data_IF_657267562618
#
_entry.id   IF_657267562618
#
_cell.length_a   1.000
_cell.length_b   1.000
_cell.length_c   1.000
_cell.angle_alpha   90.00
_cell.angle_beta   90.00
_cell.angle_gamma   90.00
#
_symmetry.space_group_name_H-M   'P 1'
#
loop_
_entity.id
_entity.type
_entity.pdbx_description
1 polymer ?
#
# COMPACT_ATOMS: atom_id res chain seq x y z
N UNK A 1 5.36 -12.58 -4.55
CA UNK A 1 5.03 -11.39 -3.15
C UNK A 1 5.34 -10.37 -3.99
N UNK A 2 6.58 -9.91 -4.07
CA UNK A 2 7.24 -8.69 -4.48
C UNK A 2 6.07 -8.01 -5.74
N UNK A 3 5.94 -8.83 -6.59
CA UNK A 3 4.76 -8.67 -7.76
C UNK A 3 3.67 -8.24 -7.68
N UNK A 4 2.94 -9.12 -6.54
CA UNK A 4 1.33 -8.94 -5.65
C UNK A 4 1.48 -7.95 -5.33
N UNK A 5 2.67 -7.27 -4.20
CA UNK A 5 3.00 -5.86 -3.47
C UNK A 5 3.26 -4.94 -4.72
N UNK A 6 3.69 -4.81 -5.96
CA UNK A 6 3.56 -3.76 -7.39
C UNK A 6 1.94 -3.76 -7.68
N UNK A 7 1.11 -4.60 -7.77
CA UNK A 7 0.04 -4.38 -8.32
C UNK A 7 -1.08 -4.01 -7.48
N UNK A 8 -0.76 -4.40 -6.21
CA UNK A 8 -1.22 -3.36 -4.89
C UNK A 8 -1.36 -2.10 -5.02
N UNK A 9 -0.02 -1.62 -4.93
CA UNK A 9 0.43 -0.31 -4.96
C UNK A 9 0.08 0.72 -6.61
N UNK A 10 -0.38 -0.37 -7.64
CA UNK A 10 -0.77 -0.12 -8.94
C UNK A 10 -2.03 0.53 -8.65
N UNK A 11 -2.82 -0.07 -7.60
CA UNK A 11 -4.32 -0.72 -7.51
C UNK A 11 -4.91 0.82 -6.53
N UNK A 12 -3.62 1.20 -6.00
CA UNK A 12 -4.05 2.26 -4.81
C UNK A 12 -3.53 3.40 -5.31
N UNK A 13 -2.40 3.37 -6.37
CA UNK A 13 -1.99 5.20 -6.55
C UNK A 13 -2.72 5.11 -8.11
N UNK A 14 -3.75 3.85 -8.50
CA UNK A 14 -3.88 4.58 -10.61
C UNK A 14 -2.93 4.88 -10.48
N UNK A 15 -1.39 4.34 -10.75
CA UNK A 15 -0.63 4.61 -11.77
C UNK A 15 -0.01 3.44 -11.74
N UNK A 16 0.47 3.31 -13.58
CA UNK A 16 1.37 1.89 -14.03
C UNK A 16 2.38 2.10 -13.50
N UNK A 17 2.99 0.32 -13.21
CA UNK A 17 4.59 0.43 -12.59
C UNK A 17 5.43 1.08 -13.44
N UNK A 18 5.36 0.86 -14.73
CA UNK A 18 6.59 1.85 -15.31
C UNK A 18 6.42 3.08 -15.90
N UNK A 19 6.59 3.87 -14.76
CA UNK A 19 6.44 4.88 -14.79
C UNK A 19 8.00 5.51 -16.01
N UNK A 20 7.79 5.67 -17.07
CA UNK A 20 8.39 6.36 -17.81
C UNK A 20 9.68 6.30 -18.04
N UNK A 21 10.46 6.40 -19.21
CA UNK A 21 11.78 6.55 -18.85
C UNK A 21 13.07 7.02 -17.97
N UNK A 22 12.21 8.43 -17.54
CA UNK A 22 12.68 9.20 -16.71
C UNK A 22 13.26 8.77 -15.30
N UNK A 23 12.57 8.13 -14.61
CA UNK A 23 12.23 6.62 -13.53
C UNK A 23 12.81 5.22 -13.23
N UNK A 24 13.28 5.31 -14.29
CA UNK A 24 13.71 3.71 -14.63
C UNK A 24 14.57 3.40 -13.36
N UNK A 25 15.49 4.41 -12.20
CA UNK A 25 15.97 3.69 -11.11
C UNK A 25 15.09 3.66 -10.20
N UNK A 26 13.81 4.38 -10.04
CA UNK A 26 13.09 4.09 -8.91
C UNK A 26 11.75 3.72 -9.46
N UNK A 27 11.45 2.23 -9.12
CA UNK A 27 9.90 1.78 -9.54
C UNK A 27 9.31 2.24 -8.84
N UNK A 28 7.54 2.24 -9.06
CA UNK A 28 6.32 2.16 -8.39
C UNK A 28 6.50 2.49 -7.04
N UNK A 29 7.17 1.40 -6.13
CA UNK A 29 7.33 1.35 -5.18
C UNK A 29 8.57 2.28 -4.61
N UNK A 30 9.51 2.59 -5.23
CA UNK A 30 10.22 3.62 -4.74
C UNK A 30 10.06 5.18 -4.23
N UNK A 31 9.36 5.70 -5.66
CA UNK A 31 8.10 6.61 -5.52
C UNK A 31 7.44 6.60 -3.91
N UNK A 32 6.41 5.47 -3.74
CA UNK A 32 6.10 4.99 -2.57
C UNK A 32 6.40 5.54 -1.47
N UNK A 33 8.16 4.80 -1.46
CA UNK A 33 8.72 4.32 -0.29
C UNK A 33 9.41 6.21 0.27
N UNK A 34 9.58 6.57 -0.77
CA UNK A 34 9.49 7.82 -0.64
C UNK A 34 9.06 9.23 -0.41
N UNK A 35 7.85 9.07 -0.62
CA UNK A 35 6.76 9.64 -0.62
C UNK A 35 6.15 9.55 1.44
N UNK A 36 6.31 8.23 1.96
CA UNK A 36 5.82 8.18 2.64
C UNK A 36 7.49 8.38 4.03
N UNK A 37 8.56 8.08 3.31
CA UNK A 37 9.82 8.98 4.16
C UNK A 37 9.29 10.25 3.92
N UNK A 38 9.45 11.42 3.12
CA UNK A 38 9.02 12.70 2.93
C UNK A 38 8.27 13.31 3.93
N UNK A 39 6.87 12.05 3.95
CA UNK A 39 6.03 12.46 5.33
C UNK A 39 4.81 13.64 3.82
N UNK A 40 4.94 13.14 2.76
CA UNK A 40 3.95 13.66 1.81
C UNK A 40 2.16 13.51 1.71
N UNK A 41 1.64 14.35 1.82
CA UNK A 41 0.52 14.37 1.80
C UNK A 41 -0.29 12.99 1.19
N UNK A 42 -0.91 12.00 1.80
CA UNK A 42 -1.47 10.89 0.71
C UNK A 42 -2.30 11.56 0.04
N UNK A 43 -2.89 11.84 -0.08
CA UNK A 43 -3.56 12.73 -1.36
C UNK A 43 -3.62 12.86 -2.56
N UNK A 44 -1.51 13.34 -2.56
CA UNK A 44 -0.72 13.23 -3.42
C UNK A 44 -0.36 11.85 -4.37
N UNK A 45 -0.46 10.65 -3.30
CA UNK A 45 0.59 9.55 -3.79
C UNK A 45 -1.06 8.61 -3.98
N UNK A 46 -2.17 8.44 -3.07
CA UNK A 46 -3.37 7.91 -3.22
C UNK A 46 -3.93 8.36 -4.61
N UNK A 47 -4.67 7.34 -5.46
CA UNK A 47 -5.85 7.60 -6.42
C UNK A 47 -7.20 8.45 -5.75
N UNK A 48 -7.03 9.67 -5.97
CA UNK A 48 -8.46 10.77 -5.83
C UNK A 48 -9.96 9.91 -5.87
N UNK A 49 -10.14 8.62 -6.75
CA UNK A 49 -11.22 7.92 -6.12
C UNK A 49 -11.42 7.30 -5.16
N UNK A 50 -10.19 7.18 -4.69
CA UNK A 50 -10.45 6.29 -3.08
C UNK A 50 -9.95 7.54 -2.22
N UNK A 51 -10.53 7.89 -2.51
CA UNK A 51 -10.35 9.42 -1.18
C UNK A 51 -11.95 10.31 -0.91
N UNK A 52 -13.01 9.95 -2.15
CA UNK A 52 -13.81 9.85 -1.66
C UNK A 52 -14.94 9.70 -0.68
N UNK A 53 -14.27 8.54 0.73
CA UNK A 53 -15.29 8.09 1.61
C UNK A 53 -14.13 7.96 2.90
N UNK A 54 -13.92 8.78 3.66
CA UNK A 54 -13.71 9.04 5.04
C UNK A 54 -13.05 7.88 5.59
N UNK A 55 -13.49 6.73 6.06
CA UNK A 55 -13.66 5.48 5.73
C UNK A 55 -12.17 4.62 5.45
N UNK A 56 -12.29 5.21 3.59
CA UNK A 56 -11.49 4.22 2.73
C UNK A 56 -10.30 4.47 2.84
N UNK A 57 -10.04 5.74 3.61
CA UNK A 57 -8.70 6.39 3.49
C UNK A 57 -7.72 5.85 4.53
N UNK A 58 -8.59 5.17 6.01
CA UNK A 58 -7.93 4.55 7.06
C UNK A 58 -7.15 2.75 6.16
N UNK A 59 -8.24 2.25 5.18
CA UNK A 59 -8.21 1.14 4.48
C UNK A 59 -7.10 1.39 3.68
N UNK A 60 -7.05 2.27 3.10
CA UNK A 60 -6.53 2.16 1.75
C UNK A 60 -4.73 2.84 2.37
N UNK A 61 -4.72 3.00 3.67
CA UNK A 61 -3.10 3.27 4.12
C UNK A 61 -2.82 2.59 4.80
N UNK A 62 -3.55 1.09 6.21
CA UNK A 62 -3.07 0.15 5.86
C UNK A 62 -2.89 -0.68 4.72
N UNK A 63 -3.86 -1.06 3.81
CA UNK A 63 -3.01 -1.58 2.15
C UNK A 63 -2.01 -1.41 1.80
N UNK A 64 -1.36 0.23 1.81
CA UNK A 64 -0.04 0.75 1.68
C UNK A 64 0.63 0.27 2.34
N UNK A 65 0.63 -0.12 3.67
CA UNK A 65 1.61 -0.52 4.71
C UNK A 65 2.22 -2.01 4.10
N UNK A 66 0.68 -2.90 4.01
CA UNK A 66 0.98 -4.47 3.81
C UNK A 66 1.76 -4.16 2.36
N UNK A 67 0.96 -3.45 1.37
CA UNK A 67 1.85 -3.27 0.08
C UNK A 67 3.59 -3.14 -0.05
N UNK A 68 3.58 -2.12 0.79
CA UNK A 68 5.31 -2.07 1.11
C UNK A 68 6.03 -3.28 1.51
N UNK A 69 5.50 -3.82 2.96
CA UNK A 69 6.20 -4.93 3.09
C UNK A 69 6.62 -6.18 1.84
N UNK A 70 4.91 -6.08 1.54
CA UNK A 70 5.31 -7.23 0.46
C UNK A 70 6.26 -6.82 -0.81
N UNK A 71 6.40 -5.34 -1.04
CA UNK A 71 8.04 -4.64 -1.55
C UNK A 71 9.38 -4.81 -0.94
N UNK A 72 9.18 -5.39 0.29
CA UNK A 72 10.56 -4.96 0.88
C UNK A 72 11.64 -5.80 0.46
N UNK A 73 12.80 -5.21 0.26
CA UNK A 73 14.15 -5.56 -0.33
C UNK A 73 14.47 -6.74 0.19
N UNK A 74 14.69 -6.89 1.56
CA UNK A 74 14.91 -8.47 2.77
C UNK A 74 13.74 -8.94 2.43
N UNK A 75 14.70 -10.90 1.48
CA UNK A 75 13.09 -11.40 1.78
C UNK A 75 12.84 -11.86 2.72
N UNK A 76 13.60 -11.94 3.68
CA UNK A 76 13.47 -12.06 5.33
C UNK A 76 12.40 -11.51 6.03
N UNK A 77 12.00 -10.37 6.05
CA UNK A 77 11.55 -9.60 6.28
C UNK A 77 9.65 -9.68 5.77
N UNK A 78 10.29 -10.60 4.17
CA UNK A 78 8.87 -10.24 3.62
C UNK A 78 8.26 -11.03 3.83
N UNK A 79 6.56 -10.57 4.61
CA UNK A 79 5.16 -11.44 5.01
C UNK A 79 5.39 -12.65 3.97
N UNK A 80 4.52 -13.80 4.37
CA UNK A 80 3.88 -14.89 3.36
C UNK A 80 2.60 -14.26 2.90
N UNK A 81 2.29 -14.92 1.76
CA UNK A 81 1.06 -14.44 1.18
C UNK A 81 -0.16 -14.60 2.51
N UNK A 82 -0.13 -15.54 3.11
CA UNK A 82 -1.17 -15.91 4.32
C UNK A 82 -1.47 -14.69 5.23
N UNK A 83 0.15 -14.39 5.79
CA UNK A 83 -0.21 -13.54 6.42
C UNK A 83 -0.65 -12.04 5.66
N UNK A 84 -0.43 -11.75 4.31
CA UNK A 84 -0.74 -10.92 3.37
C UNK A 84 -2.35 -11.08 3.07
N UNK A 85 -3.38 -12.11 3.04
CA UNK A 85 -4.47 -12.73 2.94
C UNK A 85 -5.11 -12.40 4.20
N UNK A 86 -4.76 -12.45 5.49
CA UNK A 86 -4.83 -12.21 6.77
C UNK A 86 -5.20 -10.74 7.39
N UNK A 87 -3.92 -10.16 6.65
CA UNK A 87 -4.29 -8.77 6.98
C UNK A 87 -5.48 -7.65 5.86
N UNK A 88 -5.06 -8.44 4.63
CA UNK A 88 -6.50 -7.86 3.97
C UNK A 88 -7.77 -8.37 4.60
N UNK A 89 -7.97 -9.02 5.03
CA UNK A 89 -9.13 -9.90 5.56
C UNK A 89 -9.92 -8.96 6.83
N UNK A 90 -8.79 -8.37 7.52
CA UNK A 90 -8.74 -7.53 8.56
C UNK A 90 -9.23 -6.36 8.59
N UNK A 91 -8.67 -5.79 6.87
CA UNK A 91 -9.07 -4.52 6.30
C UNK A 91 -10.42 -4.88 5.92
N UNK A 92 -10.95 -5.25 5.68
CA UNK A 92 -12.14 -5.87 5.28
C UNK A 92 -13.43 -5.62 6.65
N UNK A 93 -12.94 -6.09 7.20
CA UNK A 93 -13.69 -6.21 8.51
C UNK A 93 -13.37 -5.28 9.89
N UNK A 94 -13.11 -3.67 9.31
CA UNK A 94 -13.11 -3.06 10.01
C UNK A 94 -14.29 -2.22 9.53
N UNK A 95 -15.27 -2.30 8.17
CA UNK A 95 -16.30 -2.24 7.47
C UNK A 95 -17.68 -2.66 8.73
N UNK A 96 -17.68 -3.82 9.44
CA UNK A 96 -18.62 -3.90 10.58
C UNK A 96 -18.31 -4.42 11.98
N UNK A 97 -18.04 -3.77 12.26
CA UNK A 97 -18.20 -3.96 14.38
C UNK A 97 -16.87 -4.43 14.66
N UNK A 98 -15.63 -4.59 14.57
CA UNK A 98 -14.70 -4.46 15.12
C UNK A 98 -13.39 -3.80 15.35
N UNK A 99 -13.39 -2.59 15.00
CA UNK A 99 -12.00 -1.86 15.61
C UNK A 99 -11.12 -2.65 16.71
N UNK A 100 -10.78 -3.42 17.11
CA UNK A 100 -9.26 -3.86 17.46
C UNK A 100 -8.02 -3.62 17.01
N UNK A 101 -7.39 -2.64 17.45
CA UNK A 101 -5.90 -2.30 17.54
C UNK A 101 -5.38 -3.21 16.24
N UNK A 102 -4.75 -2.57 15.43
CA UNK A 102 -3.46 -2.47 14.20
C UNK A 102 -2.15 -1.83 14.30
N UNK A 103 -2.41 -1.04 15.87
CA UNK A 103 -1.34 -0.04 15.99
C UNK A 103 -0.91 -0.30 17.60
N UNK A 104 -0.28 -1.69 17.85
CA UNK A 104 0.68 -1.73 19.32
C UNK A 104 1.23 -2.62 18.30
#
# INVERSE_FOLDING_TARGET
MYSFGIVVLEILTGRLPDAGPENKEKGLEGVVRKAFREERPLSEIIDPTLLTEVYAKKQVVAAFHIALNCTELDPELRPRMRTVSESFDRIKICDTNRCCGFFI
#
